data_IF_856030851720
#
_entry.id   IF_856030851720
#
_cell.length_a   1.000
_cell.length_b   1.000
_cell.length_c   1.000
_cell.angle_alpha   90.00
_cell.angle_beta   90.00
_cell.angle_gamma   90.00
#
_symmetry.space_group_name_H-M   'P 1'
#
loop_
_entity.id
_entity.type
_entity.pdbx_description
1 polymer ?
#
# COMPACT_ATOMS: atom_id res chain seq x y z
N UNK A 1 4.49 -5.97 -10.59
CA UNK A 1 4.29 -5.97 -11.45
C UNK A 1 3.70 -7.99 -11.15
N UNK A 2 2.85 -8.70 -10.67
CA UNK A 2 3.09 -10.01 -10.18
C UNK A 2 2.86 -10.79 -11.16
N UNK A 3 3.90 -11.80 -11.70
CA UNK A 3 3.63 -12.37 -12.75
C UNK A 3 2.81 -13.51 -12.34
N UNK A 4 1.63 -14.21 -12.71
CA UNK A 4 0.81 -15.29 -11.79
C UNK A 4 0.94 -16.67 -12.93
N UNK A 5 2.02 -17.72 -12.70
CA UNK A 5 2.18 -18.78 -13.31
C UNK A 5 1.39 -19.74 -12.24
N UNK A 6 0.42 -20.26 -13.43
CA UNK A 6 -0.45 -21.19 -12.87
C UNK A 6 0.03 -22.26 -13.25
N UNK A 7 0.52 -23.76 -12.26
CA UNK A 7 1.22 -24.79 -12.80
C UNK A 7 0.39 -25.88 -11.65
N UNK A 8 -0.24 -27.01 -12.42
CA UNK A 8 -0.55 -27.89 -11.40
C UNK A 8 0.27 -28.88 -10.90
N UNK A 9 0.37 -29.44 -9.95
CA UNK A 9 1.02 -30.58 -9.43
C UNK A 9 2.40 -30.47 -8.95
N UNK A 10 2.94 -28.97 -8.75
CA UNK A 10 4.29 -28.37 -9.05
C UNK A 10 4.49 -28.59 -6.92
N UNK A 11 5.55 -29.59 -7.06
CA UNK A 11 5.54 -29.41 -5.99
C UNK A 11 6.98 -28.32 -5.07
N UNK A 12 5.74 -27.66 -4.28
CA UNK A 12 6.72 -26.34 -4.05
C UNK A 12 7.96 -26.47 -3.05
N UNK A 13 7.77 -27.54 -2.25
CA UNK A 13 8.98 -27.78 -1.55
C UNK A 13 10.43 -28.46 -1.89
N UNK A 14 10.07 -28.93 -3.04
CA UNK A 14 11.38 -28.83 -4.04
C UNK A 14 11.83 -27.35 -5.19
N UNK A 15 10.42 -26.66 -5.31
CA UNK A 15 10.69 -25.46 -5.88
C UNK A 15 11.39 -24.09 -5.08
N UNK A 16 11.37 -24.11 -3.82
CA UNK A 16 11.12 -22.70 -3.27
C UNK A 16 13.28 -22.95 -3.02
N UNK A 17 13.74 -23.67 -2.88
CA UNK A 17 15.24 -24.16 -2.40
C UNK A 17 16.10 -23.75 -4.06
N UNK A 18 15.01 -24.18 -5.25
CA UNK A 18 15.75 -24.15 -6.19
C UNK A 18 15.53 -22.65 -7.10
N UNK A 19 14.74 -21.85 -6.32
CA UNK A 19 14.51 -20.66 -6.64
C UNK A 19 15.63 -19.62 -5.88
N UNK A 20 15.25 -19.90 -4.73
CA UNK A 20 16.53 -19.63 -3.99
C UNK A 20 18.15 -19.75 -4.41
N UNK A 21 18.92 -20.76 -4.79
CA UNK A 21 19.97 -21.08 -5.46
C UNK A 21 19.54 -20.35 -6.66
N UNK A 22 19.11 -19.80 -7.75
CA UNK A 22 18.26 -18.87 -8.88
C UNK A 22 18.64 -18.20 -8.33
N UNK A 23 18.40 -17.12 -7.41
CA UNK A 23 18.06 -15.89 -7.13
C UNK A 23 18.95 -14.92 -7.94
N UNK A 24 20.44 -15.42 -7.03
CA UNK A 24 21.83 -14.87 -7.27
C UNK A 24 21.57 -13.42 -6.47
N UNK A 25 20.56 -13.01 -5.53
CA UNK A 25 20.59 -11.62 -5.21
C UNK A 25 19.24 -10.85 -6.11
N UNK A 26 18.79 -11.31 -6.82
CA UNK A 26 18.14 -10.73 -8.01
C UNK A 26 16.76 -10.55 -7.58
N UNK A 27 16.38 -11.21 -6.89
CA UNK A 27 14.85 -11.69 -6.29
C UNK A 27 14.88 -12.10 -4.98
N UNK A 28 13.83 -12.71 -4.41
CA UNK A 28 13.35 -13.38 -3.08
C UNK A 28 12.11 -13.70 -3.14
N UNK A 29 12.10 -15.02 -2.27
CA UNK A 29 10.73 -15.76 -1.77
C UNK A 29 10.54 -14.78 -0.74
N UNK A 30 9.02 -14.58 -1.27
CA UNK A 30 8.73 -13.77 0.21
C UNK A 30 8.15 -14.64 1.59
N UNK A 31 8.60 -14.31 2.23
CA UNK A 31 8.13 -14.85 4.11
C UNK A 31 6.99 -14.44 4.15
N UNK A 32 6.50 -15.37 4.61
CA UNK A 32 4.84 -16.17 4.79
C UNK A 32 4.44 -14.94 5.60
N UNK A 33 5.06 -14.60 6.92
CA UNK A 33 4.88 -13.55 7.89
C UNK A 33 4.82 -11.98 6.93
N UNK A 34 5.60 -11.67 6.17
CA UNK A 34 5.41 -10.61 5.48
C UNK A 34 4.51 -10.96 4.51
N UNK A 35 3.64 -11.85 3.65
CA UNK A 35 2.78 -11.58 3.21
C UNK A 35 1.30 -11.88 4.18
N UNK A 36 1.08 -12.36 5.52
CA UNK A 36 0.68 -11.69 6.55
C UNK A 36 0.28 -10.39 7.38
N UNK A 37 1.46 -9.44 7.31
CA UNK A 37 1.65 -8.40 7.51
C UNK A 37 0.98 -7.48 6.16
N UNK A 38 1.02 -7.80 5.38
CA UNK A 38 0.47 -7.41 3.74
C UNK A 38 -0.91 -7.59 3.54
N UNK A 39 -2.15 -8.36 4.64
CA UNK A 39 -2.87 -9.22 4.39
C UNK A 39 -3.06 -9.59 2.75
N UNK A 40 -1.93 -9.90 1.99
CA UNK A 40 -1.46 -10.92 1.12
C UNK A 40 -1.96 -12.74 1.35
N UNK A 41 -2.79 -12.78 2.06
CA UNK A 41 -3.22 -14.46 2.03
C UNK A 41 -4.34 -14.42 1.91
N UNK A 42 -4.75 -16.26 2.87
CA UNK A 42 -6.65 -16.58 2.47
C UNK A 42 -7.37 -16.47 1.69
N UNK A 43 -6.15 -16.28 0.28
CA UNK A 43 -7.10 -16.22 -1.19
C UNK A 43 -6.61 -17.10 -2.24
N UNK A 44 -7.49 -17.89 -2.86
CA UNK A 44 -7.41 -19.03 -3.85
C UNK A 44 -5.91 -18.14 -4.98
N UNK A 45 -6.42 -17.28 -4.84
CA UNK A 45 -5.60 -16.44 -6.51
C UNK A 45 -3.95 -15.79 -5.72
N UNK A 46 -4.02 -15.90 -4.52
CA UNK A 46 -2.62 -15.55 -4.02
C UNK A 46 -1.25 -17.25 -4.18
N UNK A 47 -0.54 -16.87 -4.66
CA UNK A 47 -0.08 -18.09 -5.22
C UNK A 47 1.01 -18.58 -4.07
N UNK A 48 1.41 -20.11 -4.31
CA UNK A 48 1.76 -20.86 -3.02
C UNK A 48 3.28 -20.06 -2.30
N UNK A 49 3.64 -20.04 -3.50
CA UNK A 49 4.90 -19.20 -3.59
C UNK A 49 4.52 -17.56 -4.38
N UNK A 50 5.57 -16.80 -3.45
CA UNK A 50 5.29 -15.28 -4.36
C UNK A 50 6.95 -14.99 -4.18
N UNK A 51 7.11 -14.51 -5.16
CA UNK A 51 8.63 -14.11 -5.22
C UNK A 51 8.51 -13.01 -5.85
N UNK A 52 9.22 -11.76 -5.33
CA UNK A 52 9.38 -10.36 -5.48
C UNK A 52 11.26 -9.81 -5.77
N UNK A 53 11.45 -8.80 -6.21
CA UNK A 53 12.59 -8.33 -6.92
C UNK A 53 11.99 -6.80 -6.48
N UNK A 54 13.30 -5.54 -6.28
CA UNK A 54 13.45 -4.61 -6.34
C UNK A 54 13.77 -3.54 -8.10
N UNK A 55 13.25 -2.57 -7.71
CA UNK A 55 13.92 -1.83 -9.12
C UNK A 55 15.46 -1.68 -8.85
N UNK A 56 15.48 -1.89 -10.46
CA UNK A 56 14.92 -1.93 -11.72
C UNK A 56 15.01 -3.18 -12.44
N UNK A 57 15.08 -4.44 -11.29
CA UNK A 57 14.65 -5.36 -11.79
C UNK A 57 13.80 -5.99 -12.28
N UNK A 58 13.17 -6.74 -13.14
CA UNK A 58 11.76 -7.12 -13.59
C UNK A 58 11.89 -8.44 -13.73
N UNK A 59 10.87 -9.41 -13.66
CA UNK A 59 10.57 -10.74 -14.55
C UNK A 59 10.13 -10.69 -15.72
N UNK A 60 10.61 -10.18 -17.04
CA UNK A 60 10.32 -10.10 -18.46
C UNK A 60 9.29 -11.38 -18.31
N UNK A 61 8.33 -10.95 -18.72
CA UNK A 61 7.68 -12.12 -19.90
C UNK A 61 8.21 -12.96 -21.23
N UNK A 62 6.97 -14.18 -21.67
CA UNK A 62 8.05 -14.80 -23.02
C UNK A 62 8.57 -13.54 -24.20
N UNK A 63 8.34 -12.57 -24.07
CA UNK A 63 8.85 -11.45 -25.10
C UNK A 63 10.24 -10.71 -24.82
N UNK A 64 11.44 -11.58 -23.90
CA UNK A 64 11.72 -10.18 -22.97
C UNK A 64 13.09 -10.06 -23.96
N UNK A 65 13.64 -10.54 -24.91
CA UNK A 65 14.83 -9.84 -25.13
C UNK A 65 14.59 -8.34 -25.70
N UNK A 66 15.22 -7.51 -25.96
CA UNK A 66 15.29 -6.09 -26.33
C UNK A 66 14.11 -5.26 -25.88
N UNK A 67 13.28 -5.53 -25.63
CA UNK A 67 12.21 -4.63 -25.21
C UNK A 67 12.21 -3.26 -24.39
N UNK A 68 11.88 -2.20 -25.08
CA UNK A 68 12.18 -0.51 -24.14
C UNK A 68 11.24 -0.46 -23.56
N UNK A 69 11.28 -0.94 -22.08
CA UNK A 69 10.80 -0.60 -20.81
C UNK A 69 11.17 0.69 -20.40
N UNK A 70 10.22 1.50 -20.49
CA UNK A 70 10.19 2.69 -20.28
C UNK A 70 9.48 2.94 -18.09
N UNK A 71 9.05 2.33 -17.43
CA UNK A 71 8.88 1.88 -16.33
C UNK A 71 7.55 0.66 -15.53
N UNK A 72 8.16 0.57 -14.50
CA UNK A 72 7.40 -0.80 -14.47
C UNK A 72 7.06 -0.74 -12.62
N UNK A 73 5.57 -0.47 -12.40
CA UNK A 73 4.77 -0.79 -11.31
C UNK A 73 4.74 -2.05 -10.19
N UNK A 74 4.41 -1.99 -9.17
CA UNK A 74 3.71 -3.23 -8.05
C UNK A 74 5.10 -4.12 -7.99
N UNK A 75 6.11 -3.33 -7.14
CA UNK A 75 6.98 -4.10 -6.21
C UNK A 75 6.59 -3.56 -4.81
N UNK A 76 7.26 -3.80 -3.84
CA UNK A 76 7.02 -3.54 -2.57
C UNK A 76 6.26 -2.22 -2.11
N UNK A 77 5.07 -2.11 -1.83
CA UNK A 77 4.81 -0.54 -1.12
C UNK A 77 5.51 0.16 -0.55
N UNK A 78 6.30 -0.44 0.24
CA UNK A 78 7.86 0.33 0.94
C UNK A 78 8.88 0.93 -0.29
N UNK A 79 8.53 0.84 -1.15
CA UNK A 79 9.45 1.18 -2.19
C UNK A 79 9.36 2.72 -2.30
N UNK A 80 9.78 3.98 -2.40
CA UNK A 80 9.62 5.12 -2.31
C UNK A 80 8.78 5.37 -3.76
N UNK A 81 9.23 5.16 -4.51
CA UNK A 81 8.81 4.80 -6.30
C UNK A 81 7.37 4.76 -6.31
N UNK A 82 6.79 3.51 -5.34
CA UNK A 82 5.39 3.19 -5.58
C UNK A 82 4.46 4.08 -4.76
N UNK A 83 4.60 5.00 -4.05
CA UNK A 83 3.61 5.85 -3.46
C UNK A 83 3.38 6.90 -3.87
N UNK A 84 1.96 6.51 -3.95
CA UNK A 84 0.86 7.61 -4.52
C UNK A 84 0.48 9.03 -3.92
N UNK A 85 0.15 9.73 -4.75
CA UNK A 85 -0.21 11.11 -4.30
C UNK A 85 -1.62 11.45 -3.88
N UNK A 86 -2.20 12.25 -2.70
CA UNK A 86 -3.57 12.46 -2.91
C UNK A 86 -3.57 14.01 -2.04
N UNK A 87 -4.85 14.57 -2.94
CA UNK A 87 -4.81 15.67 -2.48
C UNK A 87 -6.22 15.84 -2.55
N UNK A 88 -7.09 16.59 -1.46
CA UNK A 88 -8.40 16.81 -1.23
C UNK A 88 -8.76 18.60 -0.95
N UNK A 89 -9.87 18.89 -1.77
CA UNK A 89 -10.12 19.83 -1.89
C UNK A 89 -11.52 20.01 -1.98
N UNK A 90 -12.09 20.87 -0.86
CA UNK A 90 -13.70 21.14 -0.86
C UNK A 90 -14.10 21.56 0.78
N UNK A 91 -15.39 22.20 1.25
CA UNK A 91 -15.89 22.31 2.37
C UNK A 91 -15.79 21.22 3.24
N UNK A 92 -16.07 20.11 2.77
CA UNK A 92 -15.63 18.97 3.81
C UNK A 92 -13.99 18.63 4.48
N UNK A 93 -12.72 19.75 3.87
CA UNK A 93 -11.29 19.26 4.05
C UNK A 93 -10.74 20.51 4.62
N UNK A 94 -9.97 20.45 5.74
CA UNK A 94 -9.16 21.58 5.75
C UNK A 94 -8.29 22.27 4.51
N UNK A 95 -8.26 23.56 4.76
CA UNK A 95 -7.70 24.41 3.55
C UNK A 95 -5.56 24.17 4.26
N UNK A 96 -5.09 23.40 3.17
CA UNK A 96 -3.59 24.34 3.71
C UNK A 96 -2.51 23.17 4.83
N UNK A 97 -3.64 21.90 5.04
CA UNK A 97 -3.24 20.87 5.66
C UNK A 97 -2.42 20.28 4.88
N UNK A 98 -1.03 19.59 5.43
CA UNK A 98 -0.68 18.63 5.16
C UNK A 98 -0.12 17.50 6.06
N UNK A 99 -1.02 16.40 5.21
CA UNK A 99 -1.05 15.07 6.79
C UNK A 99 0.32 14.56 6.34
N UNK A 100 0.50 13.16 7.24
CA UNK A 100 1.48 12.46 6.90
C UNK A 100 0.63 10.69 5.96
N UNK A 101 1.98 10.24 5.65
CA UNK A 101 1.45 8.88 4.94
C UNK A 101 0.08 8.62 5.73
N UNK A 102 -0.73 8.64 4.53
CA UNK A 102 -2.04 7.83 4.87
C UNK A 102 -1.91 6.34 4.06
N UNK A 103 -3.20 5.25 4.11
CA UNK A 103 -2.73 4.13 3.46
C UNK A 103 -4.18 4.31 2.22
N UNK A 104 -3.51 4.06 1.23
CA UNK A 104 -5.19 3.75 0.17
C UNK A 104 -6.28 3.22 0.40
N UNK A 105 -6.53 2.87 1.32
CA UNK A 105 -7.47 1.90 1.83
C UNK A 105 -8.22 2.95 3.22
N UNK A 106 -7.60 4.10 3.72
CA UNK A 106 -7.98 4.86 4.40
C UNK A 106 -9.30 5.97 3.63
N UNK A 107 -9.17 5.79 2.34
CA UNK A 107 -9.97 7.02 1.79
C UNK A 107 -11.36 6.38 1.51
N UNK A 108 -11.59 5.03 1.48
CA UNK A 108 -12.95 4.28 1.35
C UNK A 108 -14.14 5.23 2.68
N UNK A 109 -13.71 4.93 3.58
CA UNK A 109 -14.43 5.18 4.87
C UNK A 109 -14.84 7.21 5.07
N UNK A 110 -13.44 7.49 4.84
CA UNK A 110 -13.76 9.35 4.75
C UNK A 110 -14.43 9.83 3.79
N UNK A 111 -14.74 9.08 2.53
CA UNK A 111 -15.64 9.56 1.33
C UNK A 111 -16.87 8.95 1.39
N UNK A 112 -17.27 7.95 2.28
CA UNK A 112 -17.95 7.37 2.57
C UNK A 112 -19.11 8.23 3.55
N UNK A 113 -18.53 8.95 4.79
CA UNK A 113 -18.64 10.13 5.81
C UNK A 113 -19.29 11.05 4.99
N UNK A 114 -18.22 11.68 3.89
CA UNK A 114 -18.70 12.79 3.17
C UNK A 114 -19.79 13.01 2.71
N UNK A 115 -20.06 11.56 2.36
CA UNK A 115 -21.64 11.10 1.16
C UNK A 115 -22.71 11.29 1.77
N UNK A 116 -22.30 11.02 3.42
CA UNK A 116 -23.01 10.37 4.20
C UNK A 116 -23.63 9.40 4.03
N UNK A 117 -22.86 8.10 3.69
CA UNK A 117 -23.24 7.05 3.43
C UNK A 117 -22.96 6.00 4.39
N UNK A 118 -23.56 4.67 5.00
CA UNK A 118 -23.24 3.44 5.93
C UNK A 118 -21.78 3.28 5.54
N UNK A 119 -21.02 2.51 6.29
CA UNK A 119 -19.76 1.70 6.06
C UNK A 119 -20.00 0.77 6.13
N UNK A 120 -19.83 -0.74 5.79
CA UNK A 120 -20.00 -1.76 6.21
C UNK A 120 -19.32 -2.10 7.21
N UNK A 121 -19.71 -3.20 8.02
CA UNK A 121 -18.72 -3.48 9.32
C UNK A 121 -17.79 -3.86 9.42
N UNK A 122 -17.35 -4.42 8.35
CA UNK A 122 -16.42 -5.97 7.62
C UNK A 122 -15.18 -4.80 7.25
N UNK A 123 -14.75 -3.89 7.31
CA UNK A 123 -14.09 -3.10 6.63
C UNK A 123 -12.84 -2.59 7.51
N UNK A 124 -11.72 -3.13 7.38
CA UNK A 124 -10.79 -3.46 8.23
C UNK A 124 -9.91 -1.77 8.61
N UNK A 125 -10.42 -0.46 8.43
CA UNK A 125 -9.82 0.21 8.47
C UNK A 125 -10.45 1.80 8.63
N UNK A 126 -10.11 2.30 9.69
CA UNK A 126 -11.76 3.50 10.01
C UNK A 126 -11.49 4.99 9.33
N UNK A 127 -10.05 5.28 8.16
CA UNK A 127 -9.69 6.41 7.95
C UNK A 127 -8.50 7.24 8.48
N UNK A 128 -8.18 5.95 9.75
CA UNK A 128 -6.73 6.53 9.40
C UNK A 128 -6.11 7.81 10.20
N UNK A 129 -5.11 7.92 9.43
CA UNK A 129 -4.60 9.72 9.11
C UNK A 129 -5.57 10.73 8.58
N UNK A 130 -6.34 10.04 7.88
CA UNK A 130 -6.93 10.93 6.73
C UNK A 130 -8.07 11.58 7.84
N UNK A 131 -8.70 11.04 9.28
CA UNK A 131 -9.32 11.61 9.83
C UNK A 131 -8.39 12.27 11.33
N UNK A 132 -8.87 13.69 11.21
CA UNK A 132 -8.59 14.07 12.53
C UNK A 132 -9.25 13.43 13.70
N UNK A 133 -8.16 12.79 14.28
CA UNK A 133 -8.77 12.12 16.15
C UNK A 133 -8.76 13.45 16.88
N UNK A 134 -10.70 13.36 17.39
CA UNK A 134 -10.54 14.46 18.64
C UNK A 134 -9.79 14.22 19.10
N UNK A 135 -8.91 15.66 20.36
CA UNK A 135 -8.43 16.03 21.08
C UNK A 135 -6.82 15.87 21.45
N UNK A 136 -6.23 16.01 19.98
CA UNK A 136 -5.50 16.63 19.47
C UNK A 136 -4.73 17.21 18.72
N UNK A 137 -4.70 18.65 18.45
CA UNK A 137 -4.83 19.37 17.52
C UNK A 137 -5.39 19.52 15.75
N UNK A 138 -6.80 19.55 15.59
CA UNK A 138 -7.37 19.73 14.29
C UNK A 138 -8.31 20.67 14.61
N UNK A 139 -8.26 21.90 14.40
CA UNK A 139 -9.00 22.88 14.49
C UNK A 139 -10.39 22.31 13.23
N UNK A 140 -11.45 22.31 13.66
CA UNK A 140 -12.55 22.14 13.03
C UNK A 140 -12.67 24.09 13.20
N UNK A 141 -12.23 24.94 12.65
CA UNK A 141 -13.41 26.10 12.73
C UNK A 141 -12.94 27.05 11.46
N UNK A 142 -14.19 27.05 10.90
CA UNK A 142 -14.45 28.31 9.74
C UNK A 142 -13.49 29.35 9.89
N UNK A 143 -12.50 29.98 8.99
CA UNK A 143 -12.32 31.32 8.99
C UNK A 143 -11.92 32.09 10.08
N UNK A 144 -10.48 32.61 10.11
CA UNK A 144 -9.38 33.81 10.59
C UNK A 144 -8.88 33.15 12.24
N UNK A 145 -8.18 32.69 12.48
CA UNK A 145 -6.96 33.18 13.28
C UNK A 145 -5.68 32.12 13.28
N UNK A 146 -4.71 32.34 12.32
CA UNK A 146 -3.61 31.75 12.62
C UNK A 146 -2.35 32.07 13.80
N UNK A 147 -2.76 31.00 14.62
CA UNK A 147 -1.88 31.60 16.22
C UNK A 147 -1.69 29.93 16.24
N UNK A 148 -0.20 29.95 16.86
CA UNK A 148 0.42 28.69 16.87
C UNK A 148 0.32 27.87 17.89
N UNK A 149 0.28 26.22 17.82
CA UNK A 149 0.46 25.79 18.68
C UNK A 149 1.93 25.54 19.51
N UNK A 150 1.68 26.54 20.82
CA UNK A 150 2.40 26.03 22.18
C UNK A 150 1.88 25.33 22.78
N UNK A 151 2.63 24.62 23.39
CA UNK A 151 3.03 23.14 24.39
C UNK A 151 2.35 23.67 25.72
N UNK A 152 1.01 22.92 26.43
CA UNK A 152 0.67 22.77 27.49
C UNK A 152 1.19 21.76 28.34
N UNK A 153 2.85 22.12 28.75
CA UNK A 153 2.90 21.30 29.94
C UNK A 153 2.88 22.29 30.93
N UNK A 154 2.97 22.53 32.66
CA UNK A 154 3.17 23.48 33.62
C UNK A 154 4.93 23.37 33.60
#
# INVERSE_FOLDING_TARGET
MTYYQRADGVDTHKLAPALTDMSIGRFYIVFIKTLEARHFVDHPAVGALVIETAPPLIFPGSGGKGADWRGMQGYPASVEQMAAFLVAVGPGFQSGMVIPEAHQLDVYPVVAQLLNLETPSNIAISGGALRCESYRCCLLASNVDFEACTNPRS
#
